data_IF_018481015120
#
_entry.id   IF_018481015120
#
_cell.length_a   1.000
_cell.length_b   1.000
_cell.length_c   1.000
_cell.angle_alpha   90.00
_cell.angle_beta   90.00
_cell.angle_gamma   90.00
#
_symmetry.space_group_name_H-M   'P 1'
#
loop_
_entity.id
_entity.type
_entity.pdbx_description
1 polymer ?
#
# COMPACT_ATOMS: atom_id res chain seq x y z
N UNK A 1 -19.01 -19.36 2.77
CA UNK A 1 -19.21 -18.15 2.69
C UNK A 1 -18.12 -17.32 1.37
N UNK A 2 -18.91 -16.32 1.06
CA UNK A 2 -18.17 -15.32 -0.20
C UNK A 2 -17.75 -14.55 0.40
N UNK A 3 -16.36 -14.60 0.78
CA UNK A 3 -15.59 -13.22 1.62
C UNK A 3 -15.79 -11.76 0.72
N UNK A 4 -15.91 -11.92 -0.55
CA UNK A 4 -15.93 -10.73 -0.90
C UNK A 4 -17.27 -9.91 -1.02
N UNK A 5 -18.46 -10.60 -0.57
CA UNK A 5 -19.76 -9.78 -0.33
C UNK A 5 -19.57 -9.28 1.35
N UNK A 6 -19.32 -7.92 1.42
CA UNK A 6 -19.79 -6.93 2.79
C UNK A 6 -20.38 -7.76 3.26
N UNK A 7 -20.41 -7.89 4.82
CA UNK A 7 -21.52 -8.81 5.48
C UNK A 7 -22.68 -7.37 6.13
N UNK A 8 -21.73 -6.76 6.64
CA UNK A 8 -22.85 -5.05 7.38
C UNK A 8 -22.56 -3.73 6.37
N UNK A 9 -23.48 -2.88 6.35
CA UNK A 9 -23.69 -1.20 6.35
C UNK A 9 -22.43 -1.01 6.57
N UNK A 10 -21.73 -0.30 7.25
CA UNK A 10 -20.06 -0.14 7.33
C UNK A 10 -19.40 -0.60 6.42
N UNK A 11 -19.11 -2.11 6.18
CA UNK A 11 -18.02 -2.70 5.14
C UNK A 11 -18.66 -2.32 3.76
N UNK A 12 -20.04 -2.12 3.88
CA UNK A 12 -20.54 -1.54 2.60
C UNK A 12 -20.29 -0.76 1.84
N UNK A 13 -20.34 0.54 2.81
CA UNK A 13 -20.06 2.10 2.52
C UNK A 13 -18.34 2.25 2.45
N UNK A 14 -18.05 1.81 3.13
CA UNK A 14 -16.34 1.15 2.88
C UNK A 14 -15.80 1.19 1.63
N UNK A 15 -15.74 -0.23 0.82
CA UNK A 15 -16.45 -0.97 -0.13
C UNK A 15 -16.70 0.03 -1.12
N UNK A 16 -17.59 0.64 -1.55
CA UNK A 16 -18.24 2.04 -2.47
C UNK A 16 -17.33 3.26 -2.00
N UNK A 17 -16.95 3.43 -0.75
CA UNK A 17 -16.21 4.70 -1.20
C UNK A 17 -14.80 4.46 -1.91
N UNK A 18 -14.29 3.18 -1.32
CA UNK A 18 -12.60 2.91 -2.22
C UNK A 18 -13.06 2.53 -3.83
N UNK A 19 -13.75 2.14 -4.11
CA UNK A 19 -13.89 1.86 -5.46
C UNK A 19 -14.26 3.16 -5.91
N UNK A 20 -15.23 4.09 -5.83
CA UNK A 20 -15.54 5.30 -6.50
C UNK A 20 -14.64 5.95 -6.22
N UNK A 21 -13.41 6.17 -5.69
CA UNK A 21 -12.42 7.31 -5.05
C UNK A 21 -11.37 6.58 -6.38
N UNK A 22 -10.96 5.49 -6.57
CA UNK A 22 -10.08 4.77 -7.48
C UNK A 22 -10.67 5.13 -8.90
N UNK A 23 -12.36 4.60 -9.33
CA UNK A 23 -12.17 4.84 -10.47
C UNK A 23 -12.68 6.26 -10.66
N UNK A 24 -12.84 7.44 -10.15
CA UNK A 24 -12.89 8.89 -10.67
C UNK A 24 -11.61 8.94 -10.90
N UNK A 25 -10.16 8.89 -10.21
CA UNK A 25 -8.92 8.88 -10.04
C UNK A 25 -8.40 8.66 -11.77
N UNK A 26 -9.15 6.83 -11.57
CA UNK A 26 -8.41 6.73 -13.11
C UNK A 26 -9.05 7.04 -14.17
N UNK A 27 -10.41 7.56 -14.08
CA UNK A 27 -10.50 8.45 -15.36
C UNK A 27 -10.44 9.80 -15.17
N UNK A 28 -9.94 10.27 -14.02
CA UNK A 28 -9.81 11.99 -13.87
C UNK A 28 -8.71 11.79 -14.31
N UNK A 29 -7.12 11.08 -13.98
CA UNK A 29 -5.90 11.11 -14.27
C UNK A 29 -6.08 10.46 -15.59
N UNK A 30 -6.72 9.57 -16.36
CA UNK A 30 -6.42 9.45 -17.94
C UNK A 30 -7.04 10.39 -19.11
N UNK A 31 -8.10 11.17 -18.43
CA UNK A 31 -9.32 11.44 -19.26
C UNK A 31 -9.38 13.25 -18.59
N UNK A 32 -9.25 13.58 -17.34
CA UNK A 32 -9.61 15.07 -17.26
C UNK A 32 -8.40 15.79 -16.92
N UNK A 33 -8.26 16.45 -15.77
CA UNK A 33 -7.79 17.20 -15.49
C UNK A 33 -6.89 16.50 -14.53
N UNK A 34 -5.50 16.02 -14.88
CA UNK A 34 -4.96 15.29 -14.21
C UNK A 34 -3.98 15.70 -12.98
N UNK A 35 -3.56 16.97 -13.04
CA UNK A 35 -3.01 17.85 -11.48
C UNK A 35 -4.07 17.72 -10.43
N UNK A 36 -5.33 18.13 -10.97
CA UNK A 36 -6.10 18.30 -10.09
C UNK A 36 -6.31 16.76 -9.06
N UNK A 37 -6.90 15.72 -10.16
CA UNK A 37 -6.93 14.55 -9.43
C UNK A 37 -5.84 14.09 -8.59
N UNK A 38 -4.88 14.44 -8.99
CA UNK A 38 -3.24 14.24 -8.60
C UNK A 38 -3.23 14.46 -7.03
N UNK A 39 -3.86 15.51 -7.09
CA UNK A 39 -3.64 16.66 -5.90
C UNK A 39 -4.53 15.52 -4.60
N UNK A 40 -5.67 15.00 -4.75
CA UNK A 40 -6.24 13.93 -4.07
C UNK A 40 -5.63 12.86 -3.62
N UNK A 41 -4.62 12.63 -4.34
CA UNK A 41 -4.14 10.87 -3.82
C UNK A 41 -3.62 10.73 -2.60
N UNK A 42 -2.85 12.13 -1.66
CA UNK A 42 -3.12 12.21 0.33
C UNK A 42 -3.89 11.59 0.68
N UNK A 43 -5.66 12.88 0.13
CA UNK A 43 -6.22 12.25 0.43
C UNK A 43 -6.70 10.69 0.35
N UNK A 44 -6.69 10.05 -0.65
CA UNK A 44 -7.34 8.80 -0.93
C UNK A 44 -6.63 7.86 -0.23
N UNK A 45 -5.09 8.30 0.14
CA UNK A 45 -4.65 7.14 0.48
C UNK A 45 -4.97 7.01 2.35
N UNK A 46 -4.97 8.28 2.51
CA UNK A 46 -5.49 8.65 3.97
C UNK A 46 -7.01 7.87 4.47
N UNK A 47 -7.90 8.40 3.41
CA UNK A 47 -9.08 7.69 3.71
C UNK A 47 -9.05 6.13 3.33
N UNK A 48 -8.38 5.50 2.40
CA UNK A 48 -8.36 4.37 2.87
C UNK A 48 -7.68 3.48 3.63
N UNK A 49 -6.67 4.38 4.28
CA UNK A 49 -6.07 3.99 5.93
C UNK A 49 -7.20 4.04 6.87
N UNK A 50 -8.05 4.40 6.67
CA UNK A 50 -8.91 5.04 8.14
C UNK A 50 -10.16 4.09 7.66
N UNK A 51 -10.36 3.58 6.49
CA UNK A 51 -11.61 2.50 6.13
C UNK A 51 -10.82 1.28 6.73
N UNK A 52 -9.86 0.84 6.62
CA UNK A 52 -8.88 -0.15 6.84
C UNK A 52 -9.21 -0.03 8.39
N UNK A 53 -9.00 0.95 9.03
CA UNK A 53 -8.73 0.35 10.41
C UNK A 53 -10.39 0.24 11.07
N UNK A 54 -11.29 1.15 10.57
CA UNK A 54 -12.87 0.91 10.81
C UNK A 54 -13.23 -0.32 10.26
N UNK A 55 -12.92 -1.20 9.47
CA UNK A 55 -13.52 -2.27 9.30
C UNK A 55 -12.65 -3.26 9.77
N UNK A 56 -11.76 -3.19 10.64
CA UNK A 56 -10.62 -4.30 11.31
C UNK A 56 -11.83 -4.61 12.51
N UNK A 57 -11.87 -5.99 12.41
CA UNK A 57 -12.87 -6.58 13.50
C UNK A 57 -12.58 -6.62 14.77
N UNK A 58 -11.27 -6.27 15.53
CA UNK A 58 -10.93 -6.15 16.92
C UNK A 58 -9.43 -4.86 16.17
N UNK A 59 -9.69 -3.81 17.73
CA UNK A 59 -8.76 -2.84 17.21
C UNK A 59 -8.57 -2.41 18.90
N UNK A 60 -7.63 -4.11 19.29
CA UNK A 60 -6.87 -3.76 20.43
C UNK A 60 -6.18 -2.93 20.87
N UNK A 61 -4.90 -2.52 21.73
CA UNK A 61 -3.51 -1.93 21.96
C UNK A 61 -2.76 -2.85 21.11
N UNK A 62 -2.51 -4.16 21.04
CA UNK A 62 -1.40 -4.86 20.19
C UNK A 62 -1.74 -5.00 18.47
N UNK A 63 -3.33 -4.86 17.93
CA UNK A 63 -2.96 -4.15 16.94
C UNK A 63 -2.89 -2.40 16.47
N UNK A 64 -2.92 -1.71 17.51
CA UNK A 64 -2.51 -0.34 16.91
C UNK A 64 -0.77 -0.24 17.39
N UNK A 65 -0.50 -1.21 18.27
CA UNK A 65 1.60 -0.84 18.22
C UNK A 65 1.82 -2.08 17.23
N UNK A 66 1.44 -2.73 16.96
CA UNK A 66 1.72 -3.52 15.33
C UNK A 66 1.90 -2.19 14.23
N UNK A 67 0.64 -1.63 13.90
CA UNK A 67 0.69 -1.36 13.14
C UNK A 67 1.61 0.19 13.00
N UNK A 68 1.77 0.98 14.42
CA UNK A 68 2.37 1.66 14.51
C UNK A 68 4.43 1.19 14.13
N UNK A 69 4.75 -0.03 14.54
CA UNK A 69 5.64 -0.29 14.30
C UNK A 69 5.74 -0.48 13.11
N UNK A 70 5.00 -1.26 12.10
CA UNK A 70 5.05 -1.54 10.40
C UNK A 70 5.39 -0.06 10.06
N UNK A 71 4.93 1.02 10.38
CA UNK A 71 4.91 2.69 10.04
C UNK A 71 6.29 2.87 10.04
N UNK A 72 7.07 2.72 11.77
CA UNK A 72 8.39 2.90 11.61
C UNK A 72 9.42 2.25 10.98
N UNK A 73 8.92 1.08 10.95
CA UNK A 73 9.91 -0.05 9.46
C UNK A 73 10.07 0.43 8.54
N UNK A 74 8.82 0.89 8.16
CA UNK A 74 8.47 1.84 6.67
C UNK A 74 9.75 3.01 6.46
N UNK A 75 8.98 4.09 7.48
CA UNK A 75 9.42 5.30 7.44
C UNK A 75 11.38 5.05 7.79
N UNK A 76 11.80 4.35 8.63
CA UNK A 76 12.79 4.03 8.84
C UNK A 76 13.75 3.50 7.38
N UNK A 77 13.29 2.56 6.93
CA UNK A 77 13.95 1.65 5.40
C UNK A 77 13.94 2.91 4.50
N UNK A 78 12.23 3.96 4.52
CA UNK A 78 12.59 4.90 3.11
C UNK A 78 13.52 5.66 3.54
N UNK A 79 13.57 6.66 4.43
CA UNK A 79 14.86 6.92 4.96
C UNK A 79 16.17 7.12 4.54
N UNK A 80 16.70 5.23 4.82
CA UNK A 80 18.05 5.20 4.91
C UNK A 80 18.14 4.99 2.98
N UNK A 81 17.00 4.36 2.43
CA UNK A 81 17.25 4.33 1.04
C UNK A 81 17.41 5.85 0.48
N UNK A 82 16.40 6.95 0.48
CA UNK A 82 16.47 8.28 -0.31
C UNK A 82 17.68 9.18 0.54
N UNK A 83 18.29 8.74 1.35
CA UNK A 83 19.07 9.59 2.30
C UNK A 83 20.87 9.01 2.27
N UNK A 84 20.81 7.72 1.42
CA UNK A 84 22.37 6.95 2.07
C UNK A 84 22.08 6.10 0.55
N UNK A 85 21.29 5.38 -0.06
CA UNK A 85 20.85 4.69 -1.48
C UNK A 85 20.79 3.06 -0.33
N UNK A 86 20.91 3.07 0.53
CA UNK A 86 20.24 1.95 1.43
C UNK A 86 19.31 0.79 1.17
N UNK A 87 18.85 -0.55 1.07
CA UNK A 87 17.77 -0.88 1.51
C UNK A 87 17.16 -0.67 -0.57
N UNK A 88 16.94 0.41 -1.07
CA UNK A 88 15.62 0.72 -2.29
C UNK A 88 16.74 0.47 -3.34
N UNK A 89 18.08 1.67 -3.18
CA UNK A 89 18.82 2.27 -4.26
C UNK A 89 18.99 3.73 -4.14
N UNK A 90 19.16 4.45 -4.77
CA UNK A 90 19.05 6.08 -5.29
C UNK A 90 17.87 5.93 -5.82
N UNK A 91 17.22 7.25 -5.06
CA UNK A 91 15.67 7.73 -5.48
C UNK A 91 15.49 8.94 -4.63
N UNK A 92 14.34 9.89 -4.76
CA UNK A 92 14.03 10.65 -4.14
C UNK A 92 12.39 10.89 -4.72
N UNK A 93 11.71 11.37 -3.60
CA UNK A 93 10.05 11.59 -3.78
C UNK A 93 9.85 12.50 -4.01
N UNK A 94 9.05 13.01 -5.17
CA UNK A 94 7.95 14.40 -5.61
C UNK A 94 7.17 14.34 -4.51
N UNK A 95 6.52 15.56 -4.75
CA UNK A 95 5.82 16.49 -4.10
C UNK A 95 4.10 16.20 -3.70
N UNK A 96 3.73 15.03 -4.69
CA UNK A 96 2.32 14.51 -4.88
C UNK A 96 1.73 13.94 -3.40
N UNK A 97 2.74 13.32 -2.30
CA UNK A 97 2.63 12.62 -1.16
C UNK A 97 2.96 13.21 0.08
N UNK A 98 2.96 14.69 0.06
CA UNK A 98 2.06 15.33 0.66
C UNK A 98 3.80 15.83 1.86
N UNK A 99 3.87 16.34 2.92
CA UNK A 99 4.82 16.49 3.89
C UNK A 99 5.48 15.37 4.35
N UNK A 100 6.80 15.98 3.97
CA UNK A 100 8.13 14.69 4.43
C UNK A 100 8.77 15.23 5.25
N UNK A 101 9.37 14.00 6.09
CA UNK A 101 10.45 13.68 7.10
C UNK A 101 11.40 12.91 6.92
N UNK A 102 12.57 14.23 6.78
CA UNK A 102 13.71 13.24 6.10
C UNK A 102 13.73 12.96 4.52
N UNK A 103 12.72 13.91 3.82
CA UNK A 103 12.96 13.21 2.40
C UNK A 103 11.79 12.45 2.02
N UNK A 104 11.18 11.87 3.16
CA UNK A 104 9.93 10.64 2.64
C UNK A 104 9.00 11.14 3.03
N UNK A 105 7.88 11.25 2.39
CA UNK A 105 6.37 11.60 2.96
C UNK A 105 6.21 10.42 3.74
N UNK A 106 5.58 11.41 4.92
CA UNK A 106 4.56 10.10 5.97
C UNK A 106 3.79 9.44 5.75
N UNK A 107 3.11 10.02 4.28
CA UNK A 107 2.08 8.82 3.81
C UNK A 107 2.44 7.53 3.39
N UNK A 108 3.74 7.89 3.50
CA UNK A 108 4.50 6.39 2.94
C UNK A 108 4.48 5.56 3.66
N UNK A 109 4.81 5.71 5.46
CA UNK A 109 4.27 4.94 6.33
C UNK A 109 3.16 4.21 6.35
N UNK A 110 2.05 5.24 6.24
CA UNK A 110 0.55 4.61 6.16
C UNK A 110 0.62 3.67 5.24
N UNK A 111 1.34 4.12 4.09
CA UNK A 111 0.67 2.75 2.90
C UNK A 111 1.86 1.80 3.52
N UNK A 112 3.03 1.74 4.04
CA UNK A 112 3.50 0.39 5.02
C UNK A 112 2.51 -0.56 5.08
N UNK A 113 1.79 0.04 6.26
CA UNK A 113 0.87 -0.46 7.18
C UNK A 113 -0.56 -0.58 6.05
N UNK A 114 -0.87 0.26 5.51
CA UNK A 114 -2.34 -0.80 4.40
C UNK A 114 -1.51 -1.56 3.42
N UNK A 115 -0.56 -1.45 2.83
CA UNK A 115 0.27 -2.97 1.52
C UNK A 115 0.48 -3.95 2.98
N UNK A 116 1.01 -4.38 3.74
CA UNK A 116 0.72 -5.02 5.00
C UNK A 116 -0.33 -5.44 5.23
N UNK A 117 -1.23 -4.95 5.57
CA UNK A 117 -2.32 -5.74 6.27
C UNK A 117 -3.16 -6.22 5.06
N UNK A 118 -3.70 -5.20 3.51
CA UNK A 118 -4.08 -5.55 2.67
C UNK A 118 -3.59 -7.74 1.88
N UNK A 119 -2.23 -7.04 1.88
CA UNK A 119 -1.88 -8.59 1.14
C UNK A 119 -1.35 -9.61 2.63
N UNK A 120 -1.55 -9.18 3.37
CA UNK A 120 -1.15 -10.30 4.64
C UNK A 120 -2.20 -10.52 5.28
N UNK A 121 -4.01 -10.27 5.40
CA UNK A 121 -5.23 -11.06 5.26
C UNK A 121 -5.40 -12.04 4.19
N UNK A 122 -5.32 -11.38 2.76
CA UNK A 122 -5.06 -12.29 2.12
C UNK A 122 -4.57 -13.66 1.64
N UNK A 123 -3.34 -13.40 2.32
CA UNK A 123 -2.52 -14.48 2.08
C UNK A 123 -2.43 -15.59 3.26
N UNK A 124 -3.06 -14.82 4.61
CA UNK A 124 -3.47 -15.64 5.27
C UNK A 124 -4.59 -16.52 5.21
N UNK A 125 -5.99 -16.17 4.40
CA UNK A 125 -6.70 -16.90 4.27
C UNK A 125 -6.62 -17.94 3.33
N UNK A 126 -5.82 -17.79 2.14
CA UNK A 126 -5.49 -18.66 1.33
C UNK A 126 -4.35 -19.89 2.07
N UNK A 127 -3.71 -19.30 2.71
CA UNK A 127 -2.36 -20.17 2.84
C UNK A 127 -2.15 -20.28 4.60
N UNK A 128 -2.49 -21.56 5.40
CA UNK A 128 -2.85 -21.73 6.57
C UNK A 128 -1.53 -21.79 7.39
N UNK A 129 -0.67 -22.11 6.45
CA UNK A 129 0.88 -21.86 7.45
C UNK A 129 1.06 -20.53 7.35
N UNK A 130 1.46 -20.05 8.38
CA UNK A 130 1.74 -18.50 8.89
C UNK A 130 3.23 -18.34 8.03
N UNK A 131 3.87 -19.15 7.71
CA UNK A 131 5.29 -18.88 7.08
C UNK A 131 5.25 -18.87 6.08
N UNK A 132 4.51 -19.43 5.45
CA UNK A 132 3.82 -19.36 3.74
C UNK A 132 3.11 -17.89 3.86
N UNK A 133 1.97 -17.97 4.62
CA UNK A 133 1.43 -16.28 4.53
C UNK A 133 2.52 -14.98 4.83
N UNK A 134 3.81 -15.28 5.43
CA UNK A 134 4.90 -14.03 5.34
C UNK A 134 5.01 -14.25 3.98
N UNK A 135 5.75 -15.00 3.42
CA UNK A 135 6.19 -15.20 2.09
C UNK A 135 5.34 -14.91 1.09
N UNK A 136 4.48 -15.60 1.02
CA UNK A 136 3.45 -14.75 -0.11
C UNK A 136 2.57 -13.44 0.19
N UNK A 137 2.70 -12.61 1.44
CA UNK A 137 2.04 -11.52 1.81
C UNK A 137 3.34 -10.81 1.21
N UNK A 138 4.74 -10.96 1.31
CA UNK A 138 5.89 -9.87 0.77
C UNK A 138 5.76 -9.96 -0.71
N UNK A 139 5.43 -11.42 -1.30
CA UNK A 139 5.38 -11.25 -2.88
C UNK A 139 4.50 -10.70 -3.44
N UNK A 140 2.60 -10.73 -2.46
CA UNK A 140 2.18 -9.64 -2.86
C UNK A 140 2.27 -8.15 -3.13
N UNK A 141 2.98 -7.63 -1.90
CA UNK A 141 3.44 -6.40 -1.87
C UNK A 141 4.62 -6.11 -3.00
N UNK A 142 5.43 -7.24 -3.58
CA UNK A 142 6.12 -6.74 -4.66
C UNK A 142 5.56 -7.07 -5.96
N UNK A 143 4.41 -7.85 -5.61
CA UNK A 143 3.43 -7.70 -6.76
C UNK A 143 3.01 -6.27 -7.54
N UNK A 144 2.58 -5.26 -6.60
CA UNK A 144 1.99 -4.16 -6.29
C UNK A 144 3.14 -3.25 -6.56
N UNK A 145 4.46 -3.33 -6.14
CA UNK A 145 5.02 -2.52 -6.19
C UNK A 145 5.45 -2.60 -7.81
N UNK A 146 6.03 -3.29 -8.23
CA UNK A 146 6.03 -3.92 -9.97
C UNK A 146 4.81 -2.91 -10.13
N UNK A 147 3.21 -3.32 -10.42
CA UNK A 147 2.43 -2.13 -10.68
C UNK A 147 2.37 -0.63 -10.81
N UNK A 148 3.36 -0.09 -9.29
CA UNK A 148 3.78 1.18 -9.53
C UNK A 148 4.59 2.01 -9.62
N UNK A 149 5.82 1.44 -9.70
CA UNK A 149 6.81 1.59 -10.30
C UNK A 149 6.69 2.28 -11.78
N UNK A 150 6.52 1.64 -12.88
CA UNK A 150 6.68 2.60 -13.86
C UNK A 150 5.75 3.75 -13.96
N UNK A 151 4.65 3.86 -13.28
CA UNK A 151 3.69 5.11 -12.97
C UNK A 151 4.38 6.27 -12.30
N UNK A 152 4.95 5.60 -10.87
CA UNK A 152 5.20 6.57 -10.03
C UNK A 152 5.97 7.90 -10.38
N UNK A 153 7.07 8.22 -11.57
CA UNK A 153 7.40 9.60 -11.43
C UNK A 153 6.52 10.25 -12.65
N UNK A 154 5.41 9.43 -13.49
CA UNK A 154 4.03 10.63 -13.87
C UNK A 154 3.20 10.86 -12.96
N UNK A 155 3.21 10.13 -12.20
CA UNK A 155 2.31 10.61 -10.71
C UNK A 155 2.71 11.62 -10.23
N UNK A 156 3.79 12.01 -10.06
CA UNK A 156 4.85 12.51 -9.17
C UNK A 156 4.79 11.79 -8.26
N UNK A 157 5.22 10.78 -7.65
CA UNK A 157 5.62 10.45 -6.11
C UNK A 157 6.69 10.10 -6.18
N UNK A 158 8.02 9.10 -7.00
CA UNK A 158 8.94 9.21 -6.59
C UNK A 158 9.93 9.16 -8.08
N UNK A 159 11.01 9.07 -8.19
CA UNK A 159 11.93 8.88 -9.50
C UNK A 159 12.90 8.27 -8.70
N UNK A 160 13.64 7.19 -9.46
CA UNK A 160 15.25 6.75 -9.57
C UNK A 160 15.94 7.67 -10.30
N UNK A 161 17.39 7.87 -9.41
CA UNK A 161 18.41 8.53 -10.68
C UNK A 161 18.89 7.57 -11.87
N UNK A 162 18.74 6.89 -12.06
CA UNK A 162 19.10 6.57 -13.54
C UNK A 162 17.88 6.26 -14.52
N UNK A 163 16.67 6.68 -13.82
CA UNK A 163 15.10 6.72 -14.76
C UNK A 163 15.22 5.08 -14.81
N UNK A 164 15.26 4.13 -14.21
CA UNK A 164 15.50 2.58 -14.05
C UNK A 164 15.40 2.15 -12.19
N UNK A 165 14.15 1.53 -12.44
CA UNK A 165 13.89 0.54 -11.04
C UNK A 165 15.34 -0.48 -11.21
N UNK A 166 15.99 -0.41 -9.84
CA UNK A 166 16.95 -0.84 -9.51
C UNK A 166 16.65 -2.47 -9.07
N UNK A 167 17.22 -3.54 -9.57
CA UNK A 167 16.92 -5.19 -8.66
C UNK A 167 17.03 -4.61 -6.64
N UNK A 168 17.61 -4.09 -6.77
CA UNK A 168 17.91 -3.77 -5.26
C UNK A 168 16.57 -3.15 -4.53
N UNK A 169 15.73 -2.66 -5.24
CA UNK A 169 14.69 -2.36 -4.92
C UNK A 169 13.69 -3.02 -4.77
N UNK A 170 13.74 -4.35 -5.27
CA UNK A 170 12.42 -5.56 -5.05
C UNK A 170 13.10 -6.19 -3.97
N UNK A 171 14.29 -6.67 -3.93
CA UNK A 171 14.87 -7.51 -2.40
C UNK A 171 14.65 -6.38 -1.42
N UNK A 172 14.98 -5.03 -1.66
CA UNK A 172 14.65 -4.11 -0.23
C UNK A 172 13.15 -4.70 0.22
N UNK A 173 11.56 -4.50 -0.98
CA UNK A 173 10.66 -4.61 -0.55
C UNK A 173 10.20 -5.99 -0.03
N UNK A 174 11.06 -7.35 -0.42
CA UNK A 174 11.41 -8.28 -0.28
C UNK A 174 11.29 -8.09 1.47
N UNK A 175 12.71 -7.89 1.47
CA UNK A 175 13.13 -8.14 3.02
C UNK A 175 12.24 -7.62 4.01
N UNK A 176 12.24 -5.91 3.77
CA UNK A 176 11.00 -5.01 4.67
C UNK A 176 9.71 -5.43 4.66
N UNK A 177 9.06 -6.27 3.41
CA UNK A 177 7.85 -6.70 3.73
C UNK A 177 7.93 -8.22 4.34
N UNK A 178 9.28 -8.69 3.97
CA UNK A 178 9.06 -10.37 5.12
C UNK A 178 8.96 -9.79 6.77
N UNK A 179 9.27 -8.90 7.37
CA UNK A 179 9.47 -8.28 8.27
C UNK A 179 8.36 -7.50 8.88
N UNK A 180 7.93 -6.79 8.39
CA UNK A 180 6.24 -6.28 8.34
C UNK A 180 5.17 -7.15 8.47
N UNK A 181 5.05 -8.19 7.06
CA UNK A 181 4.31 -9.83 7.31
C UNK A 181 4.70 -10.32 8.18
N UNK A 182 5.28 -10.18 8.81
CA UNK A 182 6.00 -11.46 10.18
C UNK A 182 5.42 -10.62 11.06
N UNK A 183 5.33 -9.31 11.28
CA UNK A 183 4.59 -8.59 12.82
C UNK A 183 3.40 -9.13 12.63
N UNK A 184 2.53 -8.62 11.29
CA UNK A 184 1.13 -8.65 10.69
C UNK A 184 0.58 -10.13 11.01
N UNK A 185 1.17 -11.18 10.91
CA UNK A 185 0.69 -12.41 10.66
C UNK A 185 1.18 -13.59 12.48
N UNK A 186 1.88 -12.59 12.85
CA UNK A 186 2.67 -13.38 14.56
C UNK A 186 1.40 -12.14 15.78
N UNK A 187 1.19 -11.28 15.51
CA UNK A 187 0.21 -10.14 16.16
C UNK A 187 -1.03 -10.16 15.84
N UNK A 188 -1.47 -9.93 14.79
CA UNK A 188 -2.95 -9.76 14.56
C UNK A 188 -3.42 -10.64 14.66
N UNK A 189 -4.49 -11.46 15.31
CA UNK A 189 -5.05 -12.46 15.52
C UNK A 189 -6.10 -12.85 14.67
N UNK A 190 -7.16 -11.41 14.72
CA UNK A 190 -8.42 -11.44 13.99
C UNK A 190 -8.18 -10.68 12.51
N UNK A 191 -7.96 -11.27 11.55
CA UNK A 191 -7.61 -10.48 10.38
C UNK A 191 -8.74 -9.90 9.25
N UNK A 192 -9.18 -8.90 8.83
CA UNK A 192 -10.66 -8.50 7.96
C UNK A 192 -10.02 -8.64 6.91
N UNK A 193 -10.66 -9.28 6.05
CA UNK A 193 -10.77 -9.98 5.29
C UNK A 193 -11.11 -9.47 3.75
N UNK A 194 -12.67 -8.85 4.06
CA UNK A 194 -13.12 -8.38 2.98
C UNK A 194 -12.75 -7.30 2.16
N UNK A 195 -12.95 -5.59 3.32
CA UNK A 195 -12.38 -4.88 3.16
C UNK A 195 -10.92 -4.34 2.06
N UNK A 196 -10.46 -5.52 2.70
CA UNK A 196 -8.71 -5.81 2.79
C UNK A 196 -8.30 -6.27 1.08
N UNK A 197 -9.65 -7.34 0.68
CA UNK A 197 -9.45 -7.63 -0.44
C UNK A 197 -9.18 -6.67 -1.43
N UNK A 198 -10.74 -5.94 -1.47
CA UNK A 198 -11.01 -5.22 -2.32
C UNK A 198 -10.25 -3.93 -2.11
N UNK A 199 -9.87 -3.54 -1.09
CA UNK A 199 -8.33 -2.50 -1.43
C UNK A 199 -7.21 -3.03 -2.55
N UNK A 200 -6.89 -4.05 -1.97
CA UNK A 200 -5.89 -4.64 -3.01
C UNK A 200 -6.67 -5.29 -4.31
N UNK A 201 -7.14 -5.60 -4.73
CA UNK A 201 -7.52 -5.39 -6.27
C UNK A 201 -8.18 -4.19 -6.77
N UNK A 202 -8.79 -3.21 -6.06
CA UNK A 202 -9.06 -1.91 -6.59
C UNK A 202 -7.31 -1.50 -7.25
N UNK A 203 -6.45 -1.23 -5.44
CA UNK A 203 -5.10 -0.79 -6.37
C UNK A 203 -4.98 -1.28 -7.31
N UNK A 204 -4.61 -2.85 -7.73
CA UNK A 204 -3.98 -3.69 -8.57
C UNK A 204 -4.55 -3.24 -9.81
N UNK A 205 -5.96 -3.00 -9.79
CA UNK A 205 -6.89 -2.83 -10.91
C UNK A 205 -6.27 -0.64 -11.47
N UNK A 206 -6.24 -0.07 -10.15
CA UNK A 206 -5.84 1.18 -10.62
C UNK A 206 -4.76 1.25 -11.38
N UNK A 207 -3.55 0.74 -10.51
CA UNK A 207 -2.44 0.62 -11.41
C UNK A 207 -1.59 0.10 -12.61
N UNK A 208 -2.36 -1.31 -13.10
CA UNK A 208 -2.60 -2.03 -13.98
C UNK A 208 -3.27 -0.38 -15.26
N UNK A 209 -4.34 -0.10 -15.17
CA UNK A 209 -5.28 0.59 -16.41
C UNK A 209 -4.46 1.33 -16.28
N UNK A 210 -3.81 2.46 -15.11
CA UNK A 210 -2.76 3.92 -15.33
C UNK A 210 -1.43 3.29 -16.33
N UNK A 211 -0.65 2.28 -15.60
CA UNK A 211 0.18 1.96 -16.74
C UNK A 211 -0.23 1.12 -17.95
N UNK A 212 -1.21 0.79 -18.29
CA UNK A 212 -1.92 0.74 -19.49
C UNK A 212 -2.25 2.05 -20.87
N UNK A 213 -2.25 3.36 -20.00
CA UNK A 213 -3.44 4.34 -20.31
C UNK A 213 -2.18 5.68 -20.45
N UNK A 214 -1.04 4.95 -19.67
CA UNK A 214 0.02 6.69 -19.90
C UNK A 214 1.33 6.27 -19.73
N UNK A 215 1.90 5.01 -19.63
CA UNK A 215 2.94 4.28 -19.83
C UNK A 215 2.99 3.56 -21.79
#
# INVERSE_FOLDING_TARGET
MNFLIPSNTSSKISVFIIWLFHLCGMVGISYGNKDFFLAFTPINLFISFVLLFVNQKQLESKELKSAFLIFFIGMISEILGVNYGLIFGDYVYLDNLGFKIFGVPVLIGVNWIILTFITGSLSSFIFKNKYVSILMGAILMIGLDLLIEPVAPLLGFWIFDLQKVPLQNYLGWFVIGMITQALFQFKIAEKELTFSTHLLIINAIFFAFLNYQIV
#
